data_IF_081157909500
#
_entry.id   IF_081157909500
#
_cell.length_a   1.000
_cell.length_b   1.000
_cell.length_c   1.000
_cell.angle_alpha   90.00
_cell.angle_beta   90.00
_cell.angle_gamma   90.00
#
_symmetry.space_group_name_H-M   'P 1'
#
loop_
_entity.id
_entity.type
_entity.pdbx_description
1 polymer ?
#
# COMPACT_ATOMS: atom_id res chain seq x y z
N UNK A 1 -7.92 18.64 6.15
CA UNK A 1 -6.94 17.63 6.21
C UNK A 1 -7.48 16.34 5.93
N UNK A 2 -6.86 15.74 5.43
CA UNK A 2 -7.54 13.61 4.59
C UNK A 2 -7.69 13.17 5.92
N UNK A 3 -8.72 12.68 6.65
CA UNK A 3 -8.62 11.04 7.70
C UNK A 3 -7.39 9.87 7.15
N UNK A 4 -6.56 9.40 8.18
CA UNK A 4 -5.92 8.44 7.93
C UNK A 4 -6.70 7.29 6.86
N UNK A 5 -7.88 7.01 7.51
CA UNK A 5 -8.61 5.67 6.82
C UNK A 5 -8.90 6.31 5.50
N UNK A 6 -8.91 7.23 5.05
CA UNK A 6 -8.56 7.59 3.65
C UNK A 6 -7.60 7.95 2.67
N UNK A 7 -6.48 7.51 3.10
CA UNK A 7 -5.08 7.84 2.66
C UNK A 7 -4.39 6.61 2.47
N UNK A 8 -3.90 6.16 1.49
CA UNK A 8 -2.95 5.41 1.05
C UNK A 8 -1.75 5.94 0.77
N UNK A 9 -0.49 4.94 1.82
CA UNK A 9 0.81 4.64 1.12
C UNK A 9 1.56 3.88 0.37
N UNK A 10 2.32 4.44 -0.47
CA UNK A 10 2.73 3.59 -1.22
C UNK A 10 4.27 3.65 -1.30
N UNK A 11 5.27 2.44 -1.26
CA UNK A 11 6.56 2.30 -0.69
C UNK A 11 7.01 1.25 -0.94
N UNK A 12 8.30 0.79 -1.20
CA UNK A 12 8.72 -0.56 -1.15
C UNK A 12 9.70 -1.05 -0.28
N UNK A 13 9.64 -0.38 0.87
CA UNK A 13 10.31 -1.43 2.29
C UNK A 13 8.74 -1.57 3.35
N UNK A 14 8.63 -2.74 3.81
CA UNK A 14 7.85 -3.80 4.03
C UNK A 14 7.69 -3.01 5.67
N UNK A 15 8.62 -2.86 6.13
CA UNK A 15 9.43 -2.52 7.88
C UNK A 15 8.70 -1.22 8.21
N UNK A 16 8.63 -0.18 7.20
CA UNK A 16 9.03 1.31 7.16
C UNK A 16 7.69 2.19 6.43
N UNK A 17 7.30 1.46 5.37
CA UNK A 17 5.96 1.89 4.08
C UNK A 17 5.25 1.38 4.64
N UNK A 18 5.11 0.17 4.85
CA UNK A 18 3.75 -1.00 4.90
C UNK A 18 3.22 -0.90 6.08
N UNK A 19 4.56 -1.38 7.11
CA UNK A 19 3.83 -1.48 8.62
C UNK A 19 3.19 -0.19 9.41
N UNK A 20 4.29 0.84 8.58
CA UNK A 20 4.21 2.32 9.41
C UNK A 20 2.98 2.82 9.06
N UNK A 21 2.44 2.68 7.95
CA UNK A 21 1.22 3.16 7.39
C UNK A 21 -0.15 2.33 8.10
N UNK A 22 0.44 1.39 7.80
CA UNK A 22 -0.78 0.37 8.52
C UNK A 22 -1.00 0.50 9.79
N UNK A 23 0.12 0.67 10.53
CA UNK A 23 0.23 1.25 11.82
C UNK A 23 -0.71 2.53 12.14
N UNK A 24 -0.39 3.48 11.65
CA UNK A 24 -1.11 4.89 11.36
C UNK A 24 -2.62 5.18 10.74
N UNK A 25 -3.08 3.87 10.85
CA UNK A 25 -4.28 3.22 10.21
C UNK A 25 -4.83 4.09 8.85
N UNK A 26 -3.90 3.74 7.96
CA UNK A 26 -3.49 4.34 6.21
C UNK A 26 -3.85 2.87 5.57
N UNK A 27 -4.44 2.60 4.44
CA UNK A 27 -3.89 1.97 3.53
C UNK A 27 -2.41 1.79 3.13
N UNK A 28 -2.25 0.68 2.90
CA UNK A 28 -0.47 0.55 2.13
C UNK A 28 -0.28 -0.40 0.91
N UNK A 29 0.20 -0.01 -0.01
CA UNK A 29 0.63 -0.42 -1.66
C UNK A 29 2.02 -0.86 -1.32
N UNK A 30 2.26 -1.92 -1.47
CA UNK A 30 3.61 -2.19 -1.94
C UNK A 30 4.41 -1.81 -3.26
N UNK A 31 4.70 -1.12 -3.67
CA UNK A 31 5.65 -1.25 -4.79
C UNK A 31 6.81 -1.55 -5.08
N UNK A 32 6.58 -3.37 -5.41
CA UNK A 32 7.91 -4.15 -5.70
C UNK A 32 8.82 -3.66 -6.95
N UNK A 33 8.38 -3.29 -7.90
CA UNK A 33 9.06 -2.55 -9.18
C UNK A 33 9.84 -4.16 -9.64
N UNK A 34 10.84 -4.06 -10.29
CA UNK A 34 11.89 -5.10 -10.81
C UNK A 34 11.92 -6.69 -9.89
N UNK A 35 12.02 -6.25 -8.39
CA UNK A 35 12.57 -6.92 -7.54
C UNK A 35 11.37 -6.91 -6.68
N UNK A 36 10.85 -8.55 -7.01
CA UNK A 36 9.72 -8.91 -6.90
C UNK A 36 10.20 -9.99 -5.51
N UNK A 37 11.33 -10.14 -4.82
CA UNK A 37 11.43 -10.88 -3.17
C UNK A 37 10.87 -10.49 -2.44
N UNK A 38 10.50 -10.07 -2.62
CA UNK A 38 9.80 -9.31 -1.31
C UNK A 38 8.47 -9.24 -1.19
N UNK A 39 7.94 -9.85 -2.68
CA UNK A 39 6.43 -9.85 -2.89
C UNK A 39 5.58 -10.77 -1.93
N UNK A 40 6.43 -11.87 -2.13
CA UNK A 40 5.50 -13.13 -0.87
C UNK A 40 5.69 -12.42 0.73
N UNK A 41 6.36 -11.57 1.14
CA UNK A 41 6.24 -11.25 2.54
C UNK A 41 5.90 -9.91 2.57
N UNK A 42 4.87 -10.01 1.77
CA UNK A 42 3.96 -8.25 1.84
C UNK A 42 2.89 -8.92 2.87
N UNK A 43 2.99 -7.36 3.60
CA UNK A 43 1.74 -7.44 4.44
C UNK A 43 0.64 -6.19 3.88
N UNK A 44 1.08 -5.40 2.73
CA UNK A 44 0.30 -4.17 2.11
C UNK A 44 -0.97 -5.07 1.96
N UNK A 45 -1.75 -4.03 2.03
CA UNK A 45 -3.67 -4.24 1.14
C UNK A 45 -3.55 -4.24 -0.48
N UNK A 46 -2.41 -3.47 -1.07
CA UNK A 46 -2.09 -4.09 -2.68
C UNK A 46 -0.73 -4.04 -2.60
N UNK A 47 -0.02 -4.90 -3.66
CA UNK A 47 0.87 -5.09 -4.24
C UNK A 47 1.00 -4.60 -5.90
N UNK A 48 1.80 -3.86 -6.56
CA UNK A 48 2.09 -3.53 -7.06
C UNK A 48 3.62 -3.26 -8.19
N UNK A 49 3.55 -3.49 -9.28
CA UNK A 49 4.84 -3.65 -9.74
C UNK A 49 5.22 -2.23 -10.67
N UNK A 50 4.20 -2.04 -11.55
CA UNK A 50 4.16 -0.85 -11.96
C UNK A 50 3.18 0.15 -11.70
N UNK A 51 3.94 2.03 -11.78
CA UNK A 51 3.13 2.63 -11.27
C UNK A 51 1.89 3.10 -11.95
N UNK A 52 1.85 2.63 -13.33
CA UNK A 52 0.43 2.55 -13.93
C UNK A 52 -0.81 1.53 -13.16
N UNK A 53 -0.27 0.93 -12.55
CA UNK A 53 -1.13 -0.45 -11.94
C UNK A 53 -1.56 0.39 -10.73
N UNK A 54 -1.20 1.69 -10.02
CA UNK A 54 -1.48 2.56 -9.21
C UNK A 54 -3.42 2.77 -8.72
N UNK A 55 -3.77 3.31 -10.12
CA UNK A 55 -5.11 3.80 -9.72
C UNK A 55 -6.15 2.34 -9.76
N UNK A 56 -5.82 1.26 -10.44
CA UNK A 56 -6.26 0.19 -10.28
C UNK A 56 -6.76 -0.19 -8.86
N UNK A 57 -5.52 -0.49 -8.70
CA UNK A 57 -5.11 -1.22 -7.27
C UNK A 57 -5.53 -0.25 -6.22
N UNK A 58 -5.67 1.29 -6.20
CA UNK A 58 -6.35 2.37 -5.28
C UNK A 58 -7.63 2.25 -5.74
N UNK A 59 -8.35 1.68 -6.79
CA UNK A 59 -9.93 1.64 -6.78
C UNK A 59 -10.47 0.33 -6.34
N UNK A 60 -9.55 -0.71 -5.81
CA UNK A 60 -10.07 -1.54 -4.75
C UNK A 60 -10.02 -1.46 -3.37
N UNK A 61 -8.70 -0.61 -3.13
CA UNK A 61 -8.68 -0.39 -1.74
C UNK A 61 -10.42 0.06 -0.90
N UNK A 62 -11.33 -0.35 -0.31
CA UNK A 62 -12.06 -0.23 0.73
C UNK A 62 -11.39 0.34 1.92
N UNK A 63 -12.07 1.93 1.75
CA UNK A 63 -12.19 2.73 3.03
C UNK A 63 -12.33 1.83 4.40
N UNK A 64 -11.53 1.37 5.42
CA UNK A 64 -11.83 0.82 6.74
C UNK A 64 -12.85 1.86 7.47
N UNK A 65 -14.19 2.16 7.06
CA UNK A 65 -15.29 2.72 8.09
C UNK A 65 -16.01 3.80 6.81
N UNK A 66 -16.02 3.23 5.73
CA UNK A 66 -17.47 4.07 4.33
C UNK A 66 -18.78 2.69 3.93
#
# INVERSE_FOLDING_TARGET
>A
RVPAGEAAHVGDMQRTDIAGAQAAGMAAVHFVGANSRDASRSTADAVVRHFEDLPAALGTLTCAGC
#
